data_IF_790387052952
#
_entry.id   IF_790387052952
#
_cell.length_a   1.000
_cell.length_b   1.000
_cell.length_c   1.000
_cell.angle_alpha   90.00
_cell.angle_beta   90.00
_cell.angle_gamma   90.00
#
_symmetry.space_group_name_H-M   'P 1'
#
loop_
_entity.id
_entity.type
_entity.pdbx_description
1 polymer ?
#
# COMPACT_ATOMS: atom_id res chain seq x y z
N UNK A 1 0.87 13.43 -0.17
CA UNK A 1 1.96 12.24 0.77
C UNK A 1 2.08 13.70 1.92
N UNK A 2 2.45 14.59 2.19
CA UNK A 2 3.49 15.41 2.95
C UNK A 2 2.14 15.49 3.79
N UNK A 3 0.95 16.21 3.18
CA UNK A 3 -0.47 16.09 4.48
C UNK A 3 -0.26 14.90 5.73
N UNK A 4 -0.53 13.61 4.76
CA UNK A 4 -0.27 12.41 6.01
C UNK A 4 0.91 12.48 6.72
N UNK A 5 1.77 12.75 6.63
CA UNK A 5 2.73 12.85 7.58
C UNK A 5 2.36 13.82 8.56
N UNK A 6 1.96 15.20 8.10
CA UNK A 6 1.57 16.03 9.11
C UNK A 6 0.41 15.95 9.93
N UNK A 7 -0.52 14.51 9.25
CA UNK A 7 -1.78 14.26 10.30
C UNK A 7 -0.96 13.50 11.53
N UNK A 8 -0.41 12.82 11.07
CA UNK A 8 0.38 11.56 11.88
C UNK A 8 0.99 12.43 13.03
N UNK A 9 1.45 13.73 12.38
CA UNK A 9 2.48 14.91 13.28
C UNK A 9 1.69 15.85 14.12
N UNK A 10 0.58 15.80 14.33
CA UNK A 10 -0.60 17.02 14.87
C UNK A 10 -0.57 16.58 16.67
N UNK A 11 0.50 17.62 17.47
CA UNK A 11 -0.24 16.42 18.96
C UNK A 11 -1.27 16.67 19.93
N UNK A 12 -2.14 17.09 19.30
CA UNK A 12 -3.82 16.99 19.79
C UNK A 12 -4.31 15.73 18.80
N UNK A 13 -4.17 15.33 18.30
CA UNK A 13 -5.04 14.44 17.16
C UNK A 13 -4.56 12.91 17.96
N UNK A 14 -3.78 13.10 18.69
CA UNK A 14 -2.95 11.39 19.23
C UNK A 14 -2.10 11.34 17.96
N UNK A 15 -1.11 10.11 17.90
CA UNK A 15 -0.77 10.04 16.96
C UNK A 15 -1.69 8.49 15.89
N UNK A 16 -2.33 9.26 15.16
CA UNK A 16 -3.24 8.50 14.69
C UNK A 16 -3.02 7.81 13.81
N UNK A 17 -2.41 6.54 13.47
CA UNK A 17 -1.53 5.12 12.75
C UNK A 17 -2.94 5.36 11.62
N UNK A 18 -3.04 5.71 11.04
CA UNK A 18 -4.32 5.55 9.87
C UNK A 18 -3.57 4.25 8.58
N UNK A 19 -2.58 4.94 8.23
CA UNK A 19 -2.20 4.43 7.04
C UNK A 19 -1.12 2.92 7.63
N UNK A 20 -0.86 1.53 7.06
CA UNK A 20 -0.03 0.78 7.18
C UNK A 20 1.03 1.04 6.19
N UNK A 21 0.58 1.31 5.05
CA UNK A 21 1.73 1.16 3.67
C UNK A 21 0.95 2.08 2.93
N UNK A 22 2.30 2.81 2.19
CA UNK A 22 2.17 4.20 1.27
C UNK A 22 2.63 3.30 0.07
N UNK A 23 1.89 3.36 -1.38
CA UNK A 23 2.24 2.82 -2.44
C UNK A 23 3.35 3.67 -3.09
N UNK A 24 4.89 3.86 -2.86
CA UNK A 24 5.47 4.23 -3.08
C UNK A 24 6.72 3.16 -2.99
N UNK A 25 7.56 3.58 -4.42
CA UNK A 25 8.76 2.87 -4.27
C UNK A 25 9.53 2.57 -3.13
N UNK A 26 10.14 1.32 -3.65
CA UNK A 26 10.68 1.36 -1.68
C UNK A 26 10.43 1.65 -0.41
N UNK A 27 9.29 1.89 -0.42
CA UNK A 27 8.51 1.37 0.70
C UNK A 27 7.13 0.96 0.52
N UNK A 28 6.87 0.23 -0.19
CA UNK A 28 5.33 -0.58 -0.23
C UNK A 28 5.48 -2.08 -0.02
N UNK A 29 6.75 -2.56 0.34
CA UNK A 29 6.94 -3.88 0.84
C UNK A 29 8.22 -4.35 1.70
N UNK A 30 8.18 -4.86 2.48
CA UNK A 30 9.48 -5.75 3.55
C UNK A 30 10.10 -6.42 2.92
N UNK A 31 9.71 -7.35 1.76
CA UNK A 31 10.81 -8.45 0.99
C UNK A 31 11.16 -7.68 0.05
N UNK A 32 10.43 -6.36 -0.55
CA UNK A 32 11.06 -5.65 -1.42
C UNK A 32 11.55 -4.11 -1.35
N UNK A 33 12.11 -3.85 -0.15
CA UNK A 33 12.63 -2.97 0.31
C UNK A 33 13.45 -2.10 -0.35
N UNK A 34 13.39 -0.63 -0.12
CA UNK A 34 14.59 0.21 -0.87
C UNK A 34 15.16 -0.19 -2.25
N UNK A 35 16.24 -0.29 -2.08
CA UNK A 35 17.03 -0.78 -3.48
C UNK A 35 16.47 -1.79 -4.36
N UNK A 36 15.73 -3.18 -3.59
CA UNK A 36 14.98 -4.18 -3.79
C UNK A 36 13.61 -3.58 -5.13
N UNK A 37 13.10 -2.19 -4.85
CA UNK A 37 12.18 -1.74 -5.72
C UNK A 37 12.18 -0.78 -6.36
N UNK A 38 13.54 -0.61 -6.71
CA UNK A 38 14.03 0.42 -7.69
C UNK A 38 13.74 0.28 -9.27
N UNK A 39 13.10 1.63 -9.87
CA UNK A 39 12.48 1.33 -11.34
C UNK A 39 13.16 0.40 -12.13
N UNK A 40 12.49 -0.33 -13.35
CA UNK A 40 13.30 -1.31 -14.26
C UNK A 40 14.64 -0.01 -14.56
N UNK A 41 14.19 1.04 -15.08
CA UNK A 41 15.06 1.99 -16.02
C UNK A 41 16.21 1.96 -15.17
N UNK A 42 16.18 1.63 -14.10
CA UNK A 42 17.97 1.80 -13.17
C UNK A 42 18.77 0.73 -13.32
N UNK A 43 18.45 -0.24 -13.85
CA UNK A 43 19.03 -1.31 -13.82
C UNK A 43 19.25 -2.62 -13.04
N UNK A 44 20.10 -3.51 -12.81
CA UNK A 44 19.58 -4.47 -12.75
C UNK A 44 19.07 -4.37 -11.08
N UNK A 45 18.98 -5.51 -9.81
CA UNK A 45 18.74 -5.68 -8.71
C UNK A 45 19.87 -5.78 -8.62
N UNK A 46 19.94 -5.21 -6.87
CA UNK A 46 21.40 -5.39 -6.37
C UNK A 46 21.65 -7.13 -5.82
N UNK A 47 23.04 -7.55 -6.13
CA UNK A 47 23.11 -8.84 -5.63
C UNK A 47 22.08 -9.12 -4.60
N UNK A 48 21.82 -10.64 -3.98
CA UNK A 48 21.01 -11.16 -2.94
C UNK A 48 19.64 -10.59 -3.12
N UNK A 49 19.03 -10.05 -3.94
CA UNK A 49 17.78 -9.40 -3.92
C UNK A 49 16.13 -10.48 -3.88
N UNK A 50 15.68 -10.60 -3.46
CA UNK A 50 14.65 -11.77 -3.52
C UNK A 50 14.33 -11.77 -5.21
N UNK A 51 14.19 -12.85 -5.48
CA UNK A 51 13.49 -13.40 -6.96
C UNK A 51 12.45 -12.93 -7.32
N UNK A 52 11.43 -12.56 -6.46
CA UNK A 52 10.37 -11.91 -6.26
C UNK A 52 10.30 -10.59 -6.56
N UNK A 53 11.15 -9.95 -6.15
CA UNK A 53 11.25 -8.45 -6.40
C UNK A 53 11.71 -7.99 -7.96
N UNK A 54 12.13 -8.86 -8.53
CA UNK A 54 11.98 -8.80 -10.40
C UNK A 54 10.39 -8.49 -11.08
N UNK A 55 9.54 -9.64 -10.66
CA UNK A 55 8.52 -9.39 -11.06
C UNK A 55 7.78 -7.63 -10.27
N UNK A 56 7.83 -7.93 -8.93
CA UNK A 56 7.29 -6.65 -7.67
C UNK A 56 7.50 -5.44 -8.52
N UNK A 57 8.95 -5.26 -8.73
CA UNK A 57 9.28 -3.75 -9.06
C UNK A 57 8.85 -3.07 -10.36
N UNK A 58 8.35 -3.96 -11.42
CA UNK A 58 7.76 -4.01 -12.67
C UNK A 58 6.16 -3.31 -12.20
N UNK A 59 5.58 -3.01 -11.33
CA UNK A 59 4.47 -2.61 -10.54
C UNK A 59 4.61 -1.29 -10.42
N UNK A 60 4.30 -0.17 -11.36
CA UNK A 60 4.32 1.18 -11.03
C UNK A 60 3.73 1.57 -9.73
N UNK A 61 4.31 2.46 -9.02
CA UNK A 61 3.93 3.06 -7.71
C UNK A 61 2.74 4.00 -8.10
N UNK A 62 2.10 4.73 -7.04
CA UNK A 62 0.91 5.35 -7.01
C UNK A 62 1.58 6.81 -7.80
N UNK A 63 2.74 7.26 -7.91
CA UNK A 63 3.06 8.49 -8.58
C UNK A 63 3.10 7.90 -10.07
N UNK A 64 4.00 7.11 -9.85
CA UNK A 64 4.34 6.60 -11.94
C UNK A 64 2.96 6.27 -12.63
N UNK A 65 1.92 5.51 -11.55
CA UNK A 65 0.42 5.62 -12.27
C UNK A 65 -0.34 6.48 -12.60
N UNK A 66 0.35 7.57 -11.84
CA UNK A 66 -0.63 8.67 -11.86
C UNK A 66 -0.01 9.36 -13.17
N UNK A 67 1.20 9.45 -13.27
CA UNK A 67 2.02 9.82 -14.59
C UNK A 67 1.56 9.04 -15.88
N UNK A 68 1.83 7.58 -15.87
CA UNK A 68 0.97 7.06 -16.84
C UNK A 68 -0.56 7.24 -17.42
N UNK A 69 -1.18 7.64 -16.34
CA UNK A 69 -2.60 8.03 -16.57
C UNK A 69 -2.98 9.61 -17.13
N UNK A 70 -2.26 10.33 -16.63
CA UNK A 70 -1.60 11.63 -17.60
C UNK A 70 -1.10 11.27 -18.79
N UNK A 71 -0.23 10.37 -19.14
CA UNK A 71 0.58 10.89 -20.29
C UNK A 71 -0.80 9.87 -21.26
N UNK A 72 -1.34 8.71 -21.06
CA UNK A 72 -2.29 8.30 -21.82
C UNK A 72 -3.72 8.90 -22.03
N UNK A 73 -4.06 9.75 -21.32
CA UNK A 73 -5.14 10.41 -21.19
C UNK A 73 -5.54 11.71 -21.26
N UNK A 74 -4.31 12.25 -20.77
CA UNK A 74 -4.15 13.81 -21.01
C UNK A 74 -5.33 14.77 -20.14
N UNK A 75 -5.16 15.53 -20.24
CA UNK A 75 -6.41 16.74 -19.06
C UNK A 75 -8.01 16.71 -19.52
N UNK A 76 -8.36 16.15 -20.37
CA UNK A 76 -9.27 15.58 -20.78
C UNK A 76 -10.17 14.16 -20.92
N UNK A 77 -9.91 13.81 -20.25
CA UNK A 77 -9.90 11.34 -20.11
C UNK A 77 -11.63 11.80 -20.46
N UNK A 78 -12.03 10.68 -21.42
CA UNK A 78 -13.24 10.08 -21.51
C UNK A 78 -13.72 9.35 -19.72
N UNK A 79 -14.75 10.37 -19.21
CA UNK A 79 -14.96 10.07 -17.86
C UNK A 79 -15.75 8.75 -17.84
N UNK A 80 -16.57 8.88 -19.54
CA UNK A 80 -17.69 7.01 -19.51
C UNK A 80 -17.04 6.13 -19.40
N UNK A 81 -15.56 6.04 -20.35
CA UNK A 81 -14.90 4.74 -20.38
C UNK A 81 -13.73 5.25 -18.76
N UNK A 82 -13.42 5.81 -18.15
CA UNK A 82 -12.32 6.17 -17.04
C UNK A 82 -13.23 6.75 -16.06
N UNK A 83 -14.73 6.05 -15.60
CA UNK A 83 -15.14 7.01 -14.22
C UNK A 83 -14.31 6.89 -13.19
N UNK A 84 -13.37 6.67 -13.23
CA UNK A 84 -12.84 6.66 -11.99
C UNK A 84 -11.21 7.81 -12.07
N UNK A 85 -11.18 7.91 -13.26
CA UNK A 85 -9.87 8.89 -13.45
C UNK A 85 -9.41 9.57 -12.70
N UNK A 86 -8.06 9.38 -11.69
CA UNK A 86 -7.11 10.37 -11.32
C UNK A 86 -7.57 9.77 -9.89
N UNK A 87 -8.98 9.43 -9.25
CA UNK A 87 -9.71 9.46 -8.00
C UNK A 87 -8.42 8.21 -6.99
N UNK A 88 -8.13 8.59 -6.22
CA UNK A 88 -6.90 8.29 -5.11
C UNK A 88 -8.01 7.07 -4.00
N UNK A 89 -7.62 5.96 -3.78
CA UNK A 89 -8.39 5.30 -3.46
C UNK A 89 -7.13 4.87 -2.32
N UNK A 90 -7.19 4.45 -0.94
CA UNK A 90 -7.05 3.45 0.33
C UNK A 90 -7.84 2.04 0.37
N UNK A 91 -7.44 1.55 0.80
CA UNK A 91 -7.87 0.23 0.86
C UNK A 91 -7.81 -0.28 2.10
N UNK A 92 -8.38 -1.16 3.18
CA UNK A 92 -7.96 -1.37 4.35
C UNK A 92 -7.18 -3.10 3.79
N UNK A 93 -6.16 -2.87 5.13
CA UNK A 93 -4.70 -3.96 4.47
C UNK A 93 -5.10 -5.24 3.85
N UNK A 94 -6.27 -5.91 4.61
CA UNK A 94 -6.65 -7.18 4.25
C UNK A 94 -6.84 -7.77 2.15
N UNK A 95 -7.19 -6.04 1.93
CA UNK A 95 -7.66 -6.27 0.48
C UNK A 95 -6.13 -6.87 -0.70
N UNK A 96 -6.20 -7.56 -1.26
CA UNK A 96 -5.21 -7.93 -1.78
C UNK A 96 -4.63 -6.56 -2.88
N UNK A 97 -4.09 -6.15 -3.15
CA UNK A 97 -3.31 -5.56 -4.19
C UNK A 97 -1.61 -5.57 -4.18
N UNK A 98 -1.26 -5.89 -5.50
CA UNK A 98 -0.31 -6.88 -5.78
C UNK A 98 0.46 -5.60 -6.52
N UNK A 99 0.84 -4.71 -5.89
CA UNK A 99 2.15 -3.73 -5.55
C UNK A 99 2.20 -2.91 -4.40
N UNK A 100 1.43 -3.51 -3.32
CA UNK A 100 1.71 -3.65 -2.06
C UNK A 100 1.59 -4.35 -0.61
N UNK A 101 2.27 -4.38 0.15
CA UNK A 101 2.17 -5.47 0.93
C UNK A 101 0.55 -5.42 1.80
N UNK A 102 0.86 -6.76 1.93
CA UNK A 102 -1.03 -7.22 3.16
C UNK A 102 -0.63 -8.20 3.80
N UNK A 103 -0.97 -7.58 4.56
CA UNK A 103 -0.65 -8.45 6.06
C UNK A 103 -1.83 -9.17 6.99
N UNK A 104 -2.70 -8.33 6.72
CA UNK A 104 -4.26 -8.91 7.48
C UNK A 104 -3.97 -8.09 8.83
N UNK A 105 -2.97 -6.55 9.28
CA UNK A 105 -2.86 -6.80 10.44
C UNK A 105 -1.85 -7.30 11.22
N UNK A 106 -1.29 -8.44 10.96
CA UNK A 106 -0.49 -9.40 11.60
C UNK A 106 0.84 -9.20 12.15
N UNK A 107 1.60 -8.89 13.12
CA UNK A 107 2.70 -9.34 12.96
C UNK A 107 3.37 -10.82 12.71
N UNK A 108 3.33 -10.97 11.46
CA UNK A 108 4.23 -12.47 10.90
C UNK A 108 4.93 -12.16 10.19
N UNK A 109 6.19 -13.29 10.20
CA UNK A 109 6.99 -13.79 9.10
C UNK A 109 6.85 -13.71 7.90
N UNK A 110 6.92 -13.64 6.84
CA UNK A 110 6.01 -13.42 5.65
C UNK A 110 7.47 -14.00 4.33
N UNK A 111 7.25 -14.76 4.03
CA UNK A 111 8.79 -14.96 3.02
C UNK A 111 8.06 -14.01 1.77
N UNK A 112 6.97 -13.61 1.33
CA UNK A 112 6.94 -12.52 0.76
C UNK A 112 5.66 -11.59 1.05
N UNK A 113 5.74 -10.44 1.12
CA UNK A 113 4.16 -10.12 1.81
C UNK A 113 3.45 -9.38 0.94
N UNK A 114 3.35 -9.64 0.32
CA UNK A 114 2.60 -8.92 -0.90
C UNK A 114 1.80 -10.36 -1.91
N UNK A 115 0.59 -9.96 -2.38
CA UNK A 115 -0.29 -10.70 -3.14
C UNK A 115 0.38 -11.14 -4.40
N UNK A 116 -0.01 -12.11 -5.00
CA UNK A 116 0.34 -12.09 -6.58
C UNK A 116 -0.59 -11.53 -7.64
N UNK A 117 -1.64 -11.68 -7.02
CA UNK A 117 -2.67 -10.54 -7.81
C UNK A 117 -3.42 -9.60 -6.64
N UNK A 118 -4.17 -8.61 -7.42
CA UNK A 118 -5.31 -7.69 -7.15
C UNK A 118 -6.07 -8.18 -6.73
N UNK A 119 -7.08 -8.19 -5.84
CA UNK A 119 -8.44 -8.41 -5.11
C UNK A 119 -9.05 -7.54 -6.21
N UNK A 120 -10.17 -8.41 -6.54
CA UNK A 120 -11.41 -8.36 -8.13
C UNK A 120 -11.87 -7.37 -7.61
N UNK A 121 -12.53 -6.32 -6.71
CA UNK A 121 -12.92 -4.93 -6.74
C UNK A 121 -11.58 -3.90 -7.04
N UNK A 122 -9.67 -4.17 -6.38
CA UNK A 122 -9.30 -3.20 -6.88
C UNK A 122 -8.84 -3.33 -8.40
N UNK A 123 -8.82 -4.51 -8.88
CA UNK A 123 -8.43 -4.70 -10.57
C UNK A 123 -9.16 -3.91 -10.70
N UNK A 124 -10.79 -3.76 -10.51
CA UNK A 124 -11.97 -3.17 -11.57
C UNK A 124 -11.41 -1.58 -11.33
N UNK A 125 -11.50 -1.14 -9.77
CA UNK A 125 -11.22 0.46 -10.12
C UNK A 125 -10.04 0.95 -10.79
N UNK A 126 -8.92 -0.37 -10.56
CA UNK A 126 -7.39 0.45 -11.86
C UNK A 126 -7.68 0.56 -13.12
N UNK A 127 -9.01 -0.50 -13.41
CA UNK A 127 -9.57 -0.16 -15.07
C UNK A 127 -10.18 0.68 -15.17
N UNK A 128 -10.71 1.16 -14.50
CA UNK A 128 -11.87 2.59 -14.08
C UNK A 128 -10.83 4.07 -14.22
N UNK A 129 -9.69 4.08 -14.09
CA UNK A 129 -8.61 4.92 -13.85
C UNK A 129 -8.29 5.06 -12.56
N UNK A 130 -8.42 4.57 -11.36
CA UNK A 130 -8.36 4.72 -10.14
C UNK A 130 -6.36 4.54 -9.80
N UNK A 131 -6.26 5.38 -8.59
CA UNK A 131 -4.58 5.37 -8.23
C UNK A 131 -4.98 4.69 -6.78
N UNK A 132 -4.11 3.54 -6.66
CA UNK A 132 -4.60 2.97 -5.42
C UNK A 132 -3.13 3.36 -4.36
N UNK A 133 -3.25 4.12 -3.72
CA UNK A 133 -2.13 5.03 -2.86
C UNK A 133 -1.82 4.49 -1.50
N UNK A 134 -2.25 3.49 -0.92
CA UNK A 134 -2.28 3.42 0.39
C UNK A 134 -2.83 2.11 1.10
N UNK A 135 -2.39 1.59 2.08
CA UNK A 135 -3.34 0.60 2.51
C UNK A 135 -3.53 1.18 4.25
N UNK A 136 -5.08 0.88 4.30
CA UNK A 136 -5.10 1.28 5.63
C UNK A 136 -5.16 0.36 7.04
N UNK A 137 -4.75 0.67 8.18
CA UNK A 137 -4.50 -0.06 9.30
C UNK A 137 -5.26 -1.05 9.15
N UNK A 138 -5.45 -1.77 10.02
CA UNK A 138 -6.26 -3.21 10.10
C UNK A 138 -6.05 -3.63 11.27
N UNK A 139 -7.01 -4.70 12.35
CA UNK A 139 -7.01 -5.22 13.26
C UNK A 139 -6.14 -6.25 12.81
N UNK A 140 -5.13 -7.39 13.58
CA UNK A 140 -4.51 -8.44 13.48
C UNK A 140 -6.13 -9.29 12.98
N UNK A 141 -5.68 -9.98 11.65
CA UNK A 141 -7.19 -10.75 10.98
C UNK A 141 -8.44 -9.98 11.26
N UNK A 142 -8.32 -8.96 11.20
CA UNK A 142 -9.70 -8.40 11.22
C UNK A 142 -10.69 -8.40 12.35
N UNK A 143 -9.84 -9.03 13.46
CA UNK A 143 -10.32 -9.71 14.97
C UNK A 143 -11.59 -8.56 15.32
N UNK A 144 -12.27 -9.59 16.05
CA UNK A 144 -13.61 -9.14 16.37
C UNK A 144 -13.45 -7.69 17.09
N UNK A 145 -14.46 -6.59 16.59
CA UNK A 145 -14.68 -5.44 16.73
C UNK A 145 -15.90 -5.66 17.92
N UNK A 146 -15.05 -5.09 19.32
CA UNK A 146 -16.24 -5.30 20.14
C UNK A 146 -15.60 -6.17 21.98
N UNK A 147 -14.29 -6.28 22.24
CA UNK A 147 -13.59 -6.91 23.04
C UNK A 147 -12.99 -5.47 23.28
N UNK A 148 -13.69 -4.81 24.29
CA UNK A 148 -13.02 -3.46 24.94
C UNK A 148 -12.02 -4.16 26.03
N UNK A 149 -10.67 -4.66 25.79
CA UNK A 149 -9.48 -5.26 26.65
C UNK A 149 -9.47 -6.10 26.16
N UNK A 150 -9.84 -6.71 24.64
CA UNK A 150 -9.36 -8.20 24.15
C UNK A 150 -7.70 -7.77 23.95
N UNK A 151 -7.16 -8.94 23.45
CA UNK A 151 -5.86 -8.66 22.54
C UNK A 151 -5.30 -8.03 21.97
N UNK A 152 -6.84 -7.63 21.22
CA UNK A 152 -6.84 -7.13 19.29
C UNK A 152 -7.49 -5.66 19.57
N UNK A 153 -7.41 -5.35 20.68
CA UNK A 153 -7.91 -3.25 21.00
C UNK A 153 -6.86 -3.12 20.07
N UNK A 154 -7.97 -1.73 19.21
CA UNK A 154 -7.11 -0.86 18.86
C UNK A 154 -5.55 0.12 19.29
N UNK A 155 -5.56 0.04 20.68
CA UNK A 155 -4.79 0.09 21.76
C UNK A 155 -3.26 -0.85 21.91
N UNK A 156 -3.87 -1.78 21.44
CA UNK A 156 -2.40 -2.98 21.62
C UNK A 156 -2.14 -3.39 19.85
N UNK A 157 -3.09 -2.86 19.15
CA UNK A 157 -2.75 -3.78 17.80
C UNK A 157 -1.95 -2.94 17.00
N UNK A 158 -1.82 -1.15 17.08
CA UNK A 158 -0.87 -0.05 17.27
C UNK A 158 0.44 -0.35 17.56
N UNK A 159 0.97 -0.84 18.29
CA UNK A 159 2.62 -1.27 18.29
C UNK A 159 3.26 -2.00 16.93
N UNK A 160 2.17 -3.37 17.10
CA UNK A 160 2.66 -3.80 16.38
C UNK A 160 2.66 -4.00 14.78
N UNK A 161 1.49 -2.71 14.40
CA UNK A 161 1.17 -2.45 13.07
C UNK A 161 2.58 -1.32 12.69
N UNK A 162 3.11 -0.71 14.22
CA UNK A 162 4.19 0.36 14.19
C UNK A 162 5.63 -0.47 13.92
N UNK A 163 5.58 -1.58 14.18
CA UNK A 163 6.60 -1.82 14.26
C UNK A 163 6.95 -2.53 13.02
N UNK A 164 5.96 -3.02 12.65
CA UNK A 164 5.50 -3.57 10.94
C UNK A 164 6.31 -2.33 10.08
N UNK A 165 5.68 -1.08 10.51
CA UNK A 165 6.27 0.03 9.60
C UNK A 165 7.28 0.62 9.63
N UNK A 166 8.58 0.15 10.61
CA UNK A 166 9.86 0.48 10.93
C UNK A 166 10.55 -0.85 10.54
N UNK A 167 10.15 -2.12 10.16
CA UNK A 167 11.20 -2.88 10.08
C UNK A 167 11.45 -3.14 8.79
#
# INVERSE_FOLDING_TARGET
FQQFGMIAGIPKAGQVNALATLNIRGERSVTCWGEYDKHPSEGPLPEGAPPACELFRHFPDAIERATELDAEYGVNPDLEAMPMYGVTFSFKDPFDTKDMRSTGGADAAYDIDFPARDHGLVEQLRNKGAIIFAKAVNTEYNGRAGNPGGKNSPEKVLPSTLGYQRA
#
